data_IF_033342690281
#
_entry.id   IF_033342690281
#
_cell.length_a   1.000
_cell.length_b   1.000
_cell.length_c   1.000
_cell.angle_alpha   90.00
_cell.angle_beta   90.00
_cell.angle_gamma   90.00
#
_symmetry.space_group_name_H-M   'P 1'
#
loop_
_entity.id
_entity.type
_entity.pdbx_description
1 polymer ?
#
# COMPACT_ATOMS: atom_id res chain seq x y z
N UNK A 1 0.01 -31.08 14.08
CA UNK A 1 0.32 -30.39 12.58
C UNK A 1 -1.12 -28.92 12.56
N UNK A 2 -0.27 -28.03 11.52
CA UNK A 2 -0.93 -26.44 11.39
C UNK A 2 -0.46 -26.65 9.65
N UNK A 3 -2.15 -26.40 9.85
CA UNK A 3 -2.15 -26.28 8.55
C UNK A 3 -2.37 -24.79 8.18
N UNK A 4 -1.81 -24.50 6.53
CA UNK A 4 -1.79 -22.52 6.35
C UNK A 4 -1.46 -23.16 4.81
N UNK A 5 -2.55 -21.75 4.58
CA UNK A 5 -3.42 -21.33 3.48
C UNK A 5 -2.93 -20.58 2.45
N UNK A 6 -3.31 -19.82 2.71
CA UNK A 6 -3.37 -18.21 2.36
C UNK A 6 -1.70 -17.36 2.46
N UNK A 7 -1.48 -17.72 3.94
CA UNK A 7 0.16 -16.95 4.35
C UNK A 7 1.09 -17.95 3.68
N UNK A 8 0.87 -18.98 2.79
CA UNK A 8 2.04 -19.73 1.97
C UNK A 8 1.79 -19.25 1.04
N UNK A 9 0.75 -18.63 0.28
CA UNK A 9 0.50 -18.26 -1.19
C UNK A 9 1.30 -16.68 -0.90
N UNK A 10 1.12 -15.85 0.16
CA UNK A 10 2.25 -14.93 0.31
C UNK A 10 3.52 -15.02 0.68
N UNK A 11 3.97 -15.66 1.82
CA UNK A 11 5.38 -15.86 1.70
C UNK A 11 5.48 -17.40 2.62
N UNK A 12 5.77 -18.11 0.83
CA UNK A 12 5.74 -19.66 0.49
C UNK A 12 7.41 -19.70 1.63
N UNK A 13 8.47 -18.94 1.99
CA UNK A 13 9.41 -19.37 2.51
C UNK A 13 8.87 -18.74 4.26
N UNK A 14 7.55 -19.10 4.81
CA UNK A 14 7.04 -18.41 5.99
C UNK A 14 7.93 -19.33 7.01
N UNK A 15 7.79 -20.61 6.66
CA UNK A 15 7.85 -21.95 7.57
C UNK A 15 9.64 -21.60 7.66
N UNK A 16 10.72 -21.44 6.78
CA UNK A 16 12.14 -21.16 7.04
C UNK A 16 12.35 -20.30 8.02
N UNK A 17 11.95 -18.80 7.59
CA UNK A 17 11.97 -17.69 8.39
C UNK A 17 11.64 -17.91 9.75
N UNK A 18 10.75 -18.83 10.29
CA UNK A 18 10.42 -18.64 11.74
C UNK A 18 11.20 -19.72 12.30
N UNK A 19 11.81 -20.87 11.78
CA UNK A 19 12.80 -21.55 11.89
C UNK A 19 14.32 -21.12 11.84
N UNK A 20 14.23 -19.56 10.90
CA UNK A 20 15.76 -18.90 11.00
C UNK A 20 15.21 -17.87 12.62
N UNK A 21 14.43 -17.80 12.75
CA UNK A 21 14.02 -16.79 14.02
C UNK A 21 13.69 -15.36 13.53
N UNK A 22 13.72 -15.05 11.91
CA UNK A 22 13.16 -14.18 11.23
C UNK A 22 11.89 -13.34 11.09
N UNK A 23 10.78 -13.39 11.80
CA UNK A 23 9.75 -13.48 11.68
C UNK A 23 9.02 -11.85 11.34
N UNK A 24 9.73 -10.80 11.33
CA UNK A 24 10.27 -9.43 11.01
C UNK A 24 9.88 -9.88 8.85
N UNK A 25 10.65 -10.59 8.63
CA UNK A 25 10.59 -10.70 7.21
C UNK A 25 9.72 -11.87 6.98
N UNK A 26 8.71 -11.99 7.60
CA UNK A 26 7.38 -12.68 6.75
C UNK A 26 6.61 -11.68 6.26
N UNK A 27 6.24 -11.95 4.88
CA UNK A 27 5.18 -11.34 4.58
C UNK A 27 3.96 -11.04 4.87
N UNK A 28 3.29 -10.41 5.24
CA UNK A 28 1.79 -10.29 5.37
C UNK A 28 0.28 -10.80 4.83
N UNK A 29 -0.16 -11.89 5.07
CA UNK A 29 -1.69 -11.92 4.39
C UNK A 29 -2.57 -11.06 4.81
N UNK A 30 -2.96 -10.18 4.14
CA UNK A 30 -4.15 -8.73 4.38
C UNK A 30 -5.21 -9.54 4.40
N UNK A 31 -5.86 -10.95 3.99
CA UNK A 31 -6.59 -11.22 3.95
C UNK A 31 -7.90 -10.67 3.14
N UNK A 32 -7.66 -10.22 1.94
CA UNK A 32 -7.86 -9.01 1.15
C UNK A 32 -8.85 -10.46 -0.21
N UNK A 33 -8.67 -11.94 0.21
CA UNK A 33 -9.87 -12.51 -0.87
C UNK A 33 -9.31 -12.65 -2.37
N UNK A 34 -8.31 -11.52 -2.40
CA UNK A 34 -8.40 -11.67 -4.06
C UNK A 34 -7.61 -13.35 -5.01
N UNK A 35 -6.53 -13.78 -4.09
CA UNK A 35 -6.46 -15.12 -4.46
C UNK A 35 -7.92 -16.03 -4.60
N UNK A 36 -8.82 -15.71 -3.79
CA UNK A 36 -10.81 -16.90 -4.04
C UNK A 36 -10.88 -16.62 -5.54
N UNK A 37 -10.96 -15.17 -5.73
CA UNK A 37 -12.02 -14.40 -6.89
C UNK A 37 -11.49 -15.89 -8.23
N UNK A 38 -9.95 -15.44 -8.74
CA UNK A 38 -9.54 -15.93 -10.06
C UNK A 38 -9.69 -17.87 -9.76
N UNK A 39 -9.61 -18.52 -8.56
CA UNK A 39 -9.99 -19.65 -8.29
C UNK A 39 -11.44 -19.79 -8.78
N UNK A 40 -12.11 -19.32 -8.02
CA UNK A 40 -14.05 -19.08 -7.93
C UNK A 40 -14.08 -19.37 -10.00
N UNK A 41 -13.15 -19.02 -10.34
CA UNK A 41 -13.17 -18.40 -12.22
C UNK A 41 -12.25 -19.47 -13.07
N UNK A 42 -12.21 -20.62 -12.15
CA UNK A 42 -11.06 -21.48 -12.81
C UNK A 42 -9.61 -20.56 -13.76
N UNK A 43 -9.27 -19.41 -12.70
CA UNK A 43 -8.48 -18.66 -13.60
C UNK A 43 -6.77 -19.03 -12.60
N UNK A 44 -5.60 -18.66 -13.22
CA UNK A 44 -4.41 -18.57 -12.21
C UNK A 44 -4.76 -17.87 -11.07
N UNK A 45 -4.63 -18.22 -9.89
CA UNK A 45 -4.41 -17.44 -8.56
C UNK A 45 -3.39 -16.40 -8.62
N UNK A 46 -3.50 -15.72 -8.00
CA UNK A 46 -2.93 -14.04 -8.03
C UNK A 46 -3.02 -13.93 -6.55
N UNK A 47 -1.67 -12.77 -6.42
CA UNK A 47 -2.14 -12.11 -4.90
C UNK A 47 -1.47 -10.88 -4.79
N UNK A 48 -2.40 -9.86 -4.41
CA UNK A 48 -2.05 -8.38 -4.33
C UNK A 48 -0.55 -8.06 -3.30
N UNK A 49 -0.29 -8.88 -2.59
CA UNK A 49 0.97 -9.06 -1.88
C UNK A 49 1.94 -9.29 -2.77
N UNK A 50 2.22 -10.92 -3.07
CA UNK A 50 2.45 -11.68 -3.81
C UNK A 50 2.48 -11.60 -5.29
N UNK A 51 3.54 -10.25 -6.06
CA UNK A 51 3.09 -10.38 -7.12
C UNK A 51 3.57 -12.22 -8.10
N UNK A 52 4.42 -12.31 -7.46
CA UNK A 52 5.19 -13.51 -7.93
C UNK A 52 4.32 -14.96 -8.17
N UNK A 53 2.68 -14.97 -7.24
CA UNK A 53 1.97 -16.17 -7.15
C UNK A 53 1.72 -16.71 -8.58
N UNK A 54 2.16 -18.11 -8.58
CA UNK A 54 1.57 -18.49 -9.95
C UNK A 54 2.68 -18.23 -11.14
N UNK A 55 3.47 -17.30 -10.68
CA UNK A 55 4.58 -16.90 -11.98
C UNK A 55 6.02 -16.97 -11.57
N UNK A 56 6.20 -17.66 -10.59
CA UNK A 56 7.63 -17.50 -9.81
C UNK A 56 8.68 -17.56 -10.48
N UNK A 57 8.64 -18.61 -11.82
CA UNK A 57 9.64 -18.15 -12.87
C UNK A 57 9.83 -16.82 -13.17
N UNK A 58 8.69 -16.34 -13.96
CA UNK A 58 8.67 -15.32 -14.35
C UNK A 58 9.11 -13.81 -13.67
N UNK A 59 9.02 -13.91 -12.26
CA UNK A 59 9.39 -12.66 -11.32
C UNK A 59 10.18 -13.30 -10.66
N UNK A 60 11.12 -14.16 -10.71
CA UNK A 60 12.46 -14.57 -10.09
C UNK A 60 13.09 -12.93 -9.74
N UNK A 61 13.86 -12.85 -8.66
CA UNK A 61 14.20 -11.58 -8.52
C UNK A 61 15.75 -11.88 -8.96
N UNK A 62 16.30 -11.35 -10.06
CA UNK A 62 17.88 -11.95 -10.42
C UNK A 62 18.54 -10.53 -10.14
N UNK A 63 19.66 -11.14 -9.55
CA UNK A 63 20.89 -9.65 -9.70
C UNK A 63 20.62 -8.94 -11.11
N UNK A 64 20.93 -7.66 -11.27
CA UNK A 64 20.93 -7.05 -12.34
C UNK A 64 22.28 -6.64 -13.35
N UNK A 65 22.56 -7.01 -14.19
CA UNK A 65 23.55 -6.88 -15.05
C UNK A 65 24.21 -5.84 -14.96
N UNK A 66 23.77 -4.69 -14.88
CA UNK A 66 24.94 -3.31 -14.11
C UNK A 66 24.42 -2.53 -13.23
N UNK A 67 24.14 -1.96 -11.91
CA UNK A 67 24.03 -1.31 -11.36
C UNK A 67 23.82 -0.29 -11.51
N UNK A 68 22.48 0.67 -10.83
CA UNK A 68 22.34 1.85 -11.67
C UNK A 68 21.79 2.40 -10.62
N UNK A 69 21.71 3.93 -10.38
CA UNK A 69 20.77 5.23 -9.58
C UNK A 69 19.16 5.02 -10.08
N UNK A 70 18.68 4.70 -8.97
CA UNK A 70 16.81 4.49 -9.38
C UNK A 70 16.60 5.08 -7.95
N UNK A 71 15.64 5.96 -8.79
CA UNK A 71 14.91 7.17 -7.73
C UNK A 71 13.45 6.57 -7.98
N UNK A 72 12.71 6.15 -6.75
CA UNK A 72 11.64 6.04 -6.74
C UNK A 72 10.93 7.16 -6.08
N UNK A 73 9.37 7.40 -6.50
CA UNK A 73 9.08 8.39 -6.34
C UNK A 73 7.68 8.32 -5.80
N UNK A 74 7.25 8.19 -4.35
CA UNK A 74 6.08 8.07 -3.61
C UNK A 74 6.22 6.67 -2.96
N UNK A 75 6.15 6.69 -1.03
CA UNK A 75 6.32 5.88 -0.46
C UNK A 75 4.76 4.64 -0.54
N UNK A 76 3.88 4.85 -1.43
CA UNK A 76 3.03 4.13 -1.16
C UNK A 76 3.41 2.24 -1.06
N UNK A 77 2.46 1.67 -1.16
CA UNK A 77 2.73 -0.15 -1.41
C UNK A 77 3.17 -0.23 -2.50
N UNK A 78 2.61 0.55 -4.06
CA UNK A 78 3.83 0.08 -5.04
C UNK A 78 4.94 0.54 -5.36
N UNK A 79 5.55 1.68 -4.69
CA UNK A 79 6.68 2.22 -4.77
C UNK A 79 7.59 1.39 -3.48
N UNK A 80 7.15 1.15 -2.91
CA UNK A 80 7.84 0.53 -1.59
C UNK A 80 8.27 -1.23 -1.75
N UNK A 81 7.28 -1.63 -2.61
CA UNK A 81 7.29 -2.84 -3.50
C UNK A 81 8.70 -2.50 -4.84
N UNK A 82 8.05 -1.21 -5.57
CA UNK A 82 9.24 -1.42 -6.62
C UNK A 82 10.75 -1.09 -6.13
N UNK A 83 10.70 0.14 -4.90
CA UNK A 83 12.20 0.02 -4.13
C UNK A 83 12.87 -1.50 -3.93
N UNK A 84 11.92 -2.30 -2.82
CA UNK A 84 12.29 -3.29 -2.67
C UNK A 84 13.00 -3.94 -3.61
N UNK A 85 12.32 -4.57 -4.31
CA UNK A 85 12.95 -5.42 -6.10
C UNK A 85 14.08 -4.67 -6.38
N UNK A 86 13.93 -3.50 -7.19
CA UNK A 86 15.03 -2.61 -7.65
C UNK A 86 16.34 -2.90 -6.42
N UNK A 87 16.65 -2.75 -5.64
CA UNK A 87 17.20 -2.63 -4.71
C UNK A 87 17.60 -4.65 -4.16
N UNK A 88 17.02 -5.36 -3.86
CA UNK A 88 17.41 -6.81 -4.46
C UNK A 88 17.93 -7.03 -5.50
N UNK A 89 17.59 -5.87 -6.57
CA UNK A 89 18.36 -6.43 -7.74
C UNK A 89 19.60 -5.93 -7.60
N UNK A 90 19.91 -5.34 -6.52
CA UNK A 90 21.31 -4.47 -6.56
C UNK A 90 21.69 -2.95 -6.97
N UNK A 91 20.61 -2.63 -7.19
CA UNK A 91 20.47 -1.04 -7.53
C UNK A 91 20.72 -0.38 -6.64
N UNK A 92 21.57 0.75 -6.64
CA UNK A 92 20.99 2.16 -5.79
C UNK A 92 20.16 3.00 -5.34
N UNK A 93 19.38 3.00 -4.51
CA UNK A 93 17.64 3.10 -4.38
C UNK A 93 17.89 4.19 -3.44
N UNK A 94 16.91 5.66 -4.06
CA UNK A 94 16.69 6.55 -3.39
C UNK A 94 14.59 6.31 -3.49
N UNK A 95 13.85 6.49 -2.10
CA UNK A 95 12.77 7.03 -2.33
C UNK A 95 12.57 8.00 -2.03
N UNK A 96 11.68 8.89 -2.48
CA UNK A 96 11.15 10.31 -1.92
C UNK A 96 9.79 9.71 -1.61
N UNK A 97 9.20 10.43 -0.73
CA UNK A 97 7.68 10.19 -0.11
C UNK A 97 7.27 11.63 0.40
N UNK A 98 6.64 12.63 0.00
CA UNK A 98 6.09 14.11 0.00
C UNK A 98 5.23 13.65 1.50
N UNK A 99 4.95 12.94 2.62
CA UNK A 99 4.31 12.74 3.51
C UNK A 99 5.42 12.02 4.57
N UNK A 100 5.29 12.88 5.66
CA UNK A 100 5.90 12.37 6.61
C UNK A 100 6.04 10.83 7.29
N UNK A 101 5.63 9.55 6.34
CA UNK A 101 5.62 7.96 6.76
C UNK A 101 5.24 7.61 4.97
N UNK A 102 5.74 6.32 5.31
CA UNK A 102 5.28 5.59 4.34
C UNK A 102 4.18 5.03 4.38
N UNK A 103 3.07 4.64 3.82
CA UNK A 103 2.31 3.69 3.41
C UNK A 103 1.17 4.26 2.65
N UNK A 104 1.05 5.40 2.21
CA UNK A 104 0.65 6.26 0.68
C UNK A 104 -1.12 6.00 1.59
N UNK A 105 -1.96 5.22 0.81
CA UNK A 105 -3.27 5.12 1.44
C UNK A 105 -3.89 4.35 2.35
N UNK A 106 -2.79 3.66 2.74
CA UNK A 106 -2.66 2.50 3.61
C UNK A 106 -3.85 2.69 5.10
N UNK A 107 -2.83 3.47 5.56
CA UNK A 107 -3.01 3.86 7.11
C UNK A 107 -4.60 4.85 6.94
N UNK A 108 -5.54 5.17 5.64
CA UNK A 108 -6.77 5.43 5.74
C UNK A 108 -7.33 4.20 5.85
N UNK A 109 -7.27 3.13 4.54
CA UNK A 109 -7.66 2.35 4.37
C UNK A 109 -7.58 1.54 6.01
N UNK A 110 -6.99 1.27 6.64
CA UNK A 110 -6.46 0.93 7.99
C UNK A 110 -7.65 0.88 8.78
N UNK A 111 -8.10 2.65 8.53
CA UNK A 111 -9.39 3.46 9.42
C UNK A 111 -10.58 2.64 9.12
N UNK A 112 -10.75 2.46 7.60
CA UNK A 112 -12.02 2.41 7.78
C UNK A 112 -12.75 0.55 7.61
N UNK A 113 -11.74 0.08 7.53
CA UNK A 113 -11.19 -1.59 7.06
C UNK A 113 -11.68 -2.08 8.64
N UNK A 114 -10.47 -1.15 9.65
CA UNK A 114 -10.53 -1.74 10.66
C UNK A 114 -8.93 -2.92 10.67
N UNK A 115 -8.41 -2.90 12.06
CA UNK A 115 -7.06 -4.06 12.23
C UNK A 115 -7.48 -5.60 11.72
N UNK A 116 -8.49 -6.18 12.44
CA UNK A 116 -8.99 -7.58 12.44
C UNK A 116 -9.11 -8.64 11.35
N UNK A 117 -9.24 -8.36 10.70
CA UNK A 117 -9.14 -8.39 8.91
C UNK A 117 -8.17 -8.24 7.77
N UNK A 118 -7.90 -6.95 7.96
CA UNK A 118 -6.58 -6.29 7.17
C UNK A 118 -5.85 -5.92 7.53
N UNK A 119 -4.48 -6.89 8.09
CA UNK A 119 -3.77 -5.98 8.68
C UNK A 119 -2.66 -4.97 8.02
N UNK A 120 -3.17 -4.01 7.38
CA UNK A 120 -2.74 -2.54 6.69
C UNK A 120 -1.55 -2.38 7.53
N UNK A 121 -1.23 -1.97 8.60
CA UNK A 121 0.04 -1.45 8.94
C UNK A 121 1.16 -2.53 9.28
N UNK A 122 0.79 -3.63 9.27
CA UNK A 122 1.95 -5.03 9.24
C UNK A 122 2.06 -5.10 7.88
N UNK A 123 1.44 -4.49 6.79
CA UNK A 123 2.03 -4.46 4.91
C UNK A 123 3.25 -3.25 5.61
N UNK A 124 2.70 -1.98 6.00
CA UNK A 124 3.63 -0.97 5.68
C UNK A 124 5.34 -1.38 6.46
N UNK A 125 5.30 -1.67 8.01
CA UNK A 125 6.44 -2.15 8.77
C UNK A 125 6.63 -3.46 8.03
N UNK A 126 6.09 -4.37 7.23
CA UNK A 126 7.06 -5.36 6.23
C UNK A 126 8.01 -4.57 5.21
N UNK A 127 6.99 -3.68 4.71
CA UNK A 127 8.13 -2.67 3.75
C UNK A 127 9.22 -2.25 4.20
N UNK A 128 8.73 -1.01 5.45
CA UNK A 128 9.82 -0.34 6.28
C UNK A 128 11.27 -1.49 6.72
N UNK A 129 10.64 -2.61 7.32
CA UNK A 129 11.98 -3.49 7.65
C UNK A 129 12.67 -3.80 6.51
N UNK A 130 12.16 -4.46 5.17
CA UNK A 130 12.55 -5.01 4.31
C UNK A 130 13.59 -3.61 3.41
N UNK A 131 13.21 -2.65 3.17
CA UNK A 131 13.57 -1.16 2.59
C UNK A 131 15.33 -1.24 3.44
N UNK A 132 14.78 -0.94 4.79
CA UNK A 132 15.89 -0.52 5.55
C UNK A 132 16.81 -1.83 5.96
N UNK A 133 16.41 -3.16 5.46
CA UNK A 133 17.67 -4.44 5.07
C UNK A 133 18.15 -4.51 4.00
N UNK A 134 17.46 -3.61 3.08
CA UNK A 134 18.22 -3.98 1.64
C UNK A 134 19.28 -2.67 0.79
N UNK A 135 19.18 -1.43 2.06
CA UNK A 135 20.00 -0.42 2.18
C UNK A 135 19.05 0.76 1.45
N UNK A 136 17.69 0.59 1.13
CA UNK A 136 17.09 1.67 0.94
C UNK A 136 17.15 3.25 1.07
N UNK A 137 17.46 4.21 0.89
CA UNK A 137 17.58 5.32 1.24
C UNK A 137 16.35 5.99 1.12
N UNK A 138 15.65 6.31 2.43
CA UNK A 138 14.20 6.89 2.10
C UNK A 138 14.17 8.38 2.67
N UNK A 139 13.50 9.07 1.84
CA UNK A 139 13.59 10.68 1.88
C UNK A 139 11.90 10.70 2.33
N UNK A 140 11.80 10.81 3.85
CA UNK A 140 10.44 11.51 4.02
C UNK A 140 9.74 12.71 4.12
N UNK A 141 8.78 13.66 3.86
CA UNK A 141 8.76 14.68 3.71
C UNK A 141 8.82 15.78 2.66
N UNK A 142 9.18 15.03 2.02
CA UNK A 142 10.51 15.46 0.58
C UNK A 142 9.41 15.14 -0.74
N UNK A 143 9.12 16.34 -1.32
CA UNK A 143 8.50 16.00 -2.74
C UNK A 143 9.57 16.21 -3.96
N UNK A 144 9.16 14.77 -4.47
CA UNK A 144 10.53 14.84 -5.85
C UNK A 144 9.98 15.65 -6.95
N UNK A 145 11.06 16.61 -7.11
CA UNK A 145 10.48 17.82 -8.32
C UNK A 145 11.37 17.07 -9.86
N UNK A 146 11.05 17.54 -11.22
CA UNK A 146 11.44 17.30 -12.22
C UNK A 146 12.84 18.49 -12.24
N UNK A 147 13.21 19.29 -11.27
CA UNK A 147 14.55 19.84 -11.09
C UNK A 147 15.53 18.98 -10.23
N UNK A 148 14.89 18.52 -9.49
CA UNK A 148 15.53 17.33 -8.58
C UNK A 148 16.27 16.11 -9.27
N UNK A 149 14.87 15.88 -10.70
CA UNK A 149 15.32 14.68 -10.98
C UNK A 149 16.48 15.36 -12.78
N UNK A 150 16.67 16.59 -12.78
CA UNK A 150 17.76 17.42 -13.62
C UNK A 150 18.79 17.18 -13.43
N UNK A 151 19.04 17.68 -11.99
CA UNK A 151 20.45 17.96 -11.06
C UNK A 151 20.64 16.24 -10.57
N UNK A 152 19.86 15.25 -9.96
CA UNK A 152 20.53 14.32 -9.42
C UNK A 152 20.79 13.16 -10.76
N UNK A 153 20.27 13.44 -11.80
CA UNK A 153 20.00 12.75 -13.17
C UNK A 153 20.55 11.11 -12.64
N UNK A 154 19.64 10.73 -12.29
CA UNK A 154 19.43 9.20 -11.64
C UNK A 154 18.87 8.27 -12.92
N UNK A 155 19.56 7.25 -13.58
CA UNK A 155 19.56 6.35 -14.69
C UNK A 155 17.88 6.07 -14.78
N UNK A 156 17.36 5.71 -13.69
CA UNK A 156 16.02 5.58 -13.84
C UNK A 156 15.17 5.94 -12.60
N UNK A 157 13.90 6.35 -13.18
CA UNK A 157 12.72 6.61 -11.83
C UNK A 157 11.77 5.74 -11.86
N UNK A 158 10.78 5.15 -11.01
CA UNK A 158 9.98 5.11 -11.34
C UNK A 158 8.61 5.90 -10.35
N UNK A 159 7.54 6.17 -11.00
CA UNK A 159 6.69 7.17 -10.74
C UNK A 159 5.54 6.48 -9.97
N UNK A 160 5.21 5.96 -8.61
CA UNK A 160 4.49 5.05 -8.12
C UNK A 160 3.62 6.60 -7.26
N UNK A 161 3.14 7.71 -7.88
CA UNK A 161 2.53 8.63 -6.84
C UNK A 161 1.23 8.23 -6.49
N UNK A 162 0.35 7.30 -7.05
CA UNK A 162 -0.88 6.62 -6.69
C UNK A 162 -2.02 6.95 -7.96
N UNK A 163 -3.09 6.52 -7.78
CA UNK A 163 -4.10 7.41 -8.43
C UNK A 163 -5.36 8.07 -8.23
N UNK A 164 -5.80 9.06 -8.68
CA UNK A 164 -6.98 9.79 -8.35
C UNK A 164 -8.03 9.36 -8.63
N UNK A 165 -8.77 9.80 -7.76
CA UNK A 165 -10.56 8.94 -8.32
C UNK A 165 -11.14 9.75 -8.70
N UNK A 166 -12.08 9.52 -9.62
CA UNK A 166 -12.43 10.37 -10.61
C UNK A 166 -13.86 10.37 -10.22
N UNK A 167 -14.45 11.71 -10.03
CA UNK A 167 -15.45 12.28 -9.62
C UNK A 167 -16.90 11.71 -10.85
N UNK A 168 -17.69 11.40 -10.66
CA UNK A 168 -18.91 11.45 -11.95
C UNK A 168 -19.47 12.84 -12.10
N UNK A 169 -19.58 13.01 -13.15
CA UNK A 169 -20.11 14.15 -13.56
C UNK A 169 -21.31 13.93 -13.18
N UNK A 170 -22.02 13.89 -12.08
CA UNK A 170 -23.22 13.96 -11.66
C UNK A 170 -24.17 15.60 -11.66
N UNK A 171 -25.75 15.66 -11.59
CA UNK A 171 -26.22 16.96 -11.84
C UNK A 171 -26.06 16.97 -10.24
N UNK A 172 -25.52 17.71 -9.47
CA UNK A 172 -25.38 18.74 -7.65
C UNK A 172 -24.38 17.87 -7.19
N UNK A 173 -23.14 17.38 -8.10
CA UNK A 173 -21.74 16.67 -7.42
C UNK A 173 -21.08 18.16 -5.98
N UNK A 174 -21.00 18.97 -6.68
CA UNK A 174 -20.68 20.21 -6.03
C UNK A 174 -21.61 21.48 -4.92
N UNK A 175 -22.62 20.37 -4.61
CA UNK A 175 -23.45 21.17 -3.79
C UNK A 175 -22.68 20.75 -2.19
N UNK A 176 -23.06 21.50 -1.03
CA UNK A 176 -22.21 21.51 0.07
C UNK A 176 -22.67 20.23 0.70
N UNK A 177 -23.45 19.25 0.59
CA UNK A 177 -23.87 18.43 1.10
C UNK A 177 -23.92 17.06 0.30
N UNK A 178 -22.74 17.25 -0.54
CA UNK A 178 -21.61 16.05 -1.04
C UNK A 178 -20.68 16.19 -0.58
N UNK A 179 -20.32 14.60 -0.22
CA UNK A 179 -18.85 14.79 0.23
C UNK A 179 -17.91 13.25 -0.53
N UNK A 180 -17.43 13.86 -1.91
CA UNK A 180 -16.50 13.05 -2.54
C UNK A 180 -15.41 11.78 -1.51
N UNK A 181 -14.72 10.44 -2.37
CA UNK A 181 -14.40 10.30 -1.16
C UNK A 181 -12.80 11.14 -1.20
N UNK A 182 -12.34 11.59 -2.15
CA UNK A 182 -11.59 13.18 -2.19
C UNK A 182 -11.30 13.67 -1.26
N UNK A 183 -12.54 13.97 -1.01
CA UNK A 183 -12.80 14.82 -0.19
C UNK A 183 -12.87 14.72 1.48
N UNK A 184 -13.05 13.85 1.24
CA UNK A 184 -13.16 12.91 2.89
C UNK A 184 -11.94 12.41 3.21
N UNK A 185 -11.02 12.07 1.97
CA UNK A 185 -9.14 11.92 2.44
C UNK A 185 -8.59 13.09 2.69
N UNK A 186 -9.44 14.18 2.32
CA UNK A 186 -8.63 15.39 2.28
C UNK A 186 -9.01 15.77 4.20
N UNK A 187 -10.12 15.79 4.37
CA UNK A 187 -10.94 16.21 5.47
C UNK A 187 -9.94 15.46 6.82
N UNK A 188 -9.54 14.28 6.61
CA UNK A 188 -9.56 13.22 7.35
C UNK A 188 -7.70 13.31 8.04
N UNK A 189 -7.22 13.25 6.86
CA UNK A 189 -5.72 13.10 6.55
C UNK A 189 -4.75 13.56 7.66
N UNK A 190 -5.21 15.35 7.92
CA UNK A 190 -4.50 15.99 8.88
C UNK A 190 -4.70 15.22 10.63
N UNK A 191 -6.10 14.73 10.85
CA UNK A 191 -6.25 14.26 12.21
C UNK A 191 -5.32 12.57 11.64
N UNK A 192 -5.45 12.17 10.77
CA UNK A 192 -5.03 10.88 10.73
C UNK A 192 -3.13 11.07 11.16
N UNK A 193 -2.48 12.47 10.18
CA UNK A 193 -1.22 12.75 11.16
C UNK A 193 -0.74 12.95 12.18
N UNK A 194 -1.99 13.29 12.95
CA UNK A 194 -1.44 14.21 14.44
C UNK A 194 -2.11 12.97 15.54
N UNK A 195 -2.88 12.48 15.39
CA UNK A 195 -3.50 10.95 16.09
C UNK A 195 -3.67 9.61 16.20
N UNK A 196 -3.13 9.57 14.56
CA UNK A 196 -3.03 8.49 14.31
C UNK A 196 -3.90 7.24 14.04
N UNK A 197 -3.69 6.21 13.62
CA UNK A 197 -5.10 5.39 12.92
C UNK A 197 -5.95 4.93 13.80
N UNK A 198 -5.37 4.48 15.16
CA UNK A 198 -6.27 3.49 16.46
C UNK A 198 -6.73 4.60 17.18
N UNK A 199 -6.32 6.22 17.42
CA UNK A 199 -7.69 6.69 18.05
C UNK A 199 -8.11 7.29 17.63
N UNK A 200 -7.83 8.08 16.34
CA UNK A 200 -8.62 8.64 14.85
C UNK A 200 -10.22 7.56 15.12
N UNK A 201 -10.00 6.16 14.73
CA UNK A 201 -10.69 5.13 14.75
C UNK A 201 -11.99 5.02 15.89
N UNK A 202 -11.11 5.42 17.14
CA UNK A 202 -12.28 5.29 18.15
C UNK A 202 -12.84 6.79 18.09
N UNK A 203 -12.67 8.00 17.70
CA UNK A 203 -12.97 9.03 18.06
C UNK A 203 -14.67 8.95 16.66
N UNK A 204 -13.94 8.49 15.59
CA UNK A 204 -14.86 8.50 14.65
C UNK A 204 -15.96 7.77 14.81
N UNK A 205 -16.05 6.42 15.96
CA UNK A 205 -16.98 5.92 16.54
C UNK A 205 -18.09 6.32 17.75
N UNK A 206 -18.14 7.94 17.36
CA UNK A 206 -18.77 8.58 18.46
C UNK A 206 -19.07 10.01 17.91
N UNK A 207 -18.43 10.30 16.52
CA UNK A 207 -18.54 11.58 15.81
C UNK A 207 -18.33 11.56 14.03
N UNK A 208 -18.66 11.56 13.52
CA UNK A 208 -18.57 11.40 12.16
C UNK A 208 -19.45 12.48 11.43
N UNK A 209 -18.45 13.72 10.39
CA UNK A 209 -18.81 14.87 9.75
C UNK A 209 -19.44 14.23 9.26
N UNK A 210 -20.77 13.24 9.16
CA UNK A 210 -21.80 12.85 8.64
C UNK A 210 -23.19 13.29 8.94
N UNK A 211 -24.13 13.69 8.54
CA UNK A 211 -25.65 13.70 8.67
C UNK A 211 -26.65 12.30 9.40
N UNK A 212 -26.90 12.70 10.16
CA UNK A 212 -27.93 10.99 10.07
C UNK A 212 -28.51 10.20 9.08
N UNK A 213 -28.84 10.72 8.34
CA UNK A 213 -29.28 10.23 6.83
C UNK A 213 -28.27 10.45 5.66
N UNK A 214 -27.49 9.39 5.03
CA UNK A 214 -26.96 9.59 4.02
C UNK A 214 -26.85 8.35 2.82
N UNK A 215 -26.81 9.05 1.41
CA UNK A 215 -26.60 8.54 0.61
C UNK A 215 -25.61 8.04 -0.18
N UNK A 216 -25.30 7.01 -0.05
CA UNK A 216 -23.79 6.77 -0.81
C UNK A 216 -24.30 6.15 -2.55
N UNK A 217 -23.40 6.76 -3.29
CA UNK A 217 -23.62 6.50 -4.62
C UNK A 217 -22.19 5.77 -5.51
N UNK A 218 -22.63 4.49 -5.43
CA UNK A 218 -21.34 3.47 -5.82
C UNK A 218 -21.86 2.49 -5.20
N UNK A 219 -21.93 1.27 -5.76
CA UNK A 219 -22.25 0.17 -4.63
C UNK A 219 -21.11 -1.13 -5.14
N UNK A 220 -19.90 -0.60 -5.59
CA UNK A 220 -18.95 -1.49 -5.81
C UNK A 220 -17.63 -1.54 -4.42
N UNK A 221 -16.95 -2.60 -4.06
CA UNK A 221 -16.15 -2.63 -2.96
C UNK A 221 -16.25 -1.07 -2.19
N UNK A 222 -15.50 -0.24 -3.03
CA UNK A 222 -15.94 0.79 -1.97
C UNK A 222 -16.62 1.16 -1.47
N UNK A 223 -18.31 1.58 -2.31
CA UNK A 223 -19.02 2.04 -1.54
C UNK A 223 -20.19 1.18 -0.45
N UNK A 224 -20.03 -0.41 -0.53
CA UNK A 224 -20.41 -1.10 0.23
C UNK A 224 -19.50 -0.90 1.43
N UNK A 225 -18.41 -0.44 1.50
CA UNK A 225 -16.95 -0.30 2.80
C UNK A 225 -17.81 0.44 3.77
N UNK A 226 -18.48 1.84 2.85
CA UNK A 226 -18.64 3.36 3.46
C UNK A 226 -19.73 3.27 3.48
N UNK A 227 -20.95 2.46 3.99
CA UNK A 227 -22.14 2.59 3.92
C UNK A 227 -22.06 1.01 5.50
#
# INVERSE_FOLDING_TARGET
AIAMGRRLMVDPELPRKLAEGRPEDIRPCMACLECRTPFQRYQPVSCRVNAALGKEREYEIKPAARKKRVVVVGGGPGGMEAARVAAARGHEVVLYEKAPRLGGSLPLAALIKGTQIEDLPALVSYFETQLRKLGVRVELGREFTPEMARTLKPEAVVVAIGGQHATPAISGINRRNVLTGQALQRKVTPYLRLLGPGLLGWITRLWLPVGKRVVVIGGLLHGCQVS
#
